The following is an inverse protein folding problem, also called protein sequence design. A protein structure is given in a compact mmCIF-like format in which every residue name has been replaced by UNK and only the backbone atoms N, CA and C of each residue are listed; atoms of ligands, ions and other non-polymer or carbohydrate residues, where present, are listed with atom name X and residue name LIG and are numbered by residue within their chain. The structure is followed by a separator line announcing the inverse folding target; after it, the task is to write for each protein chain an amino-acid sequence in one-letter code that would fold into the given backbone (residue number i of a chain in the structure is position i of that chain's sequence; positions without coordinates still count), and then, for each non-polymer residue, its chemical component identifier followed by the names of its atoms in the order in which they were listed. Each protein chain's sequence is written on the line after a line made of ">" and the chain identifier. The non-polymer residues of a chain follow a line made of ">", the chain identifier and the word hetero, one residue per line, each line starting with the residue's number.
data_IF_063137955639
#
_entry.id   IF_063137955639
#
_cell.length_a   1.000
_cell.length_b   1.000
_cell.length_c   1.000
_cell.angle_alpha   90.00
_cell.angle_beta   90.00
_cell.angle_gamma   90.00
#
_symmetry.space_group_name_H-M   'P 1'
#
loop_
_entity.id
_entity.type
_entity.pdbx_description
1 polymer ?
#
# COMPACT_ATOMS: atom_id res chain seq x y z
N UNK A 1 -8.90 -33.54 9.99
CA UNK A 1 -9.36 -31.73 9.90
C UNK A 1 -7.95 -31.26 9.25
N UNK A 2 -8.58 -30.44 8.03
CA UNK A 2 -7.52 -29.76 7.00
C UNK A 2 -7.36 -28.53 8.67
N UNK A 3 -5.64 -28.75 8.50
CA UNK A 3 -5.21 -27.70 9.49
C UNK A 3 -5.47 -26.17 8.56
N UNK A 4 -6.77 -25.42 8.22
CA UNK A 4 -6.71 -24.63 7.78
C UNK A 4 -5.63 -23.02 8.11
N UNK A 5 -5.44 -23.11 9.71
CA UNK A 5 -4.66 -21.96 10.51
C UNK A 5 -3.17 -21.99 9.57
N UNK A 6 -3.07 -23.43 9.42
CA UNK A 6 -1.30 -23.19 8.77
C UNK A 6 -1.29 -22.37 7.27
N UNK A 7 -2.38 -22.54 6.88
CA UNK A 7 -1.97 -22.07 5.13
C UNK A 7 -2.92 -20.57 5.08
N UNK A 8 -3.18 -19.88 5.42
CA UNK A 8 -4.19 -18.82 6.00
C UNK A 8 -3.47 -17.87 6.31
N UNK A 9 -3.05 -16.46 5.87
CA UNK A 9 -2.02 -15.90 6.40
C UNK A 9 -3.19 -14.57 7.11
N UNK A 10 -4.45 -15.26 8.18
CA UNK A 10 -4.73 -14.51 9.19
C UNK A 10 -4.40 -14.17 9.89
N UNK A 11 -3.25 -14.89 10.94
CA UNK A 11 -2.71 -14.80 11.92
C UNK A 11 -1.53 -13.90 11.89
N UNK A 12 -1.38 -13.38 10.40
CA UNK A 12 -0.34 -12.27 10.40
C UNK A 12 -0.98 -10.60 9.69
N UNK A 13 -2.15 -11.05 9.43
CA UNK A 13 -3.06 -9.95 8.99
C UNK A 13 -3.01 -8.88 9.84
N UNK A 14 -3.07 -7.58 9.39
CA UNK A 14 -3.12 -6.19 10.35
C UNK A 14 -4.08 -5.23 9.84
N UNK A 15 -3.91 -5.25 8.20
CA UNK A 15 -5.01 -4.46 8.04
C UNK A 15 -4.82 -4.76 6.33
N UNK A 16 -6.09 -4.60 5.36
CA UNK A 16 -6.17 -3.83 3.90
C UNK A 16 -7.65 -5.02 4.00
N UNK A 17 -7.72 -5.61 2.24
CA UNK A 17 -6.57 -5.05 1.42
C UNK A 17 -6.87 -3.78 1.57
N UNK A 18 -5.56 -2.72 0.72
CA UNK A 18 -5.91 -1.56 0.20
C UNK A 18 -5.73 -1.81 -1.90
N UNK A 19 -6.72 -1.23 -2.10
CA UNK A 19 -6.41 -1.08 -3.35
C UNK A 19 -5.24 -0.09 -4.04
N UNK A 20 -4.59 -0.56 -4.90
CA UNK A 20 -3.58 0.52 -5.55
C UNK A 20 -4.19 0.89 -6.69
N UNK A 21 -3.44 2.27 -6.07
CA UNK A 21 -3.94 3.45 -7.30
C UNK A 21 -2.92 4.19 -7.45
N UNK A 22 -2.54 4.40 -9.28
CA UNK A 22 -1.14 5.13 -9.25
C UNK A 22 -1.91 6.60 -10.06
N UNK A 23 -1.08 7.52 -9.57
CA UNK A 23 -1.94 8.79 -10.04
C UNK A 23 -0.09 9.80 -10.41
N UNK A 24 -0.57 10.22 -11.52
CA UNK A 24 0.73 11.74 -11.69
C UNK A 24 0.97 12.38 -10.77
N UNK A 25 1.47 13.51 -10.33
CA UNK A 25 1.65 14.28 -9.51
C UNK A 25 0.77 15.26 -9.66
N UNK A 26 0.70 15.51 -8.52
CA UNK A 26 -0.68 16.88 -9.02
C UNK A 26 -2.43 15.94 -8.98
N UNK A 27 -2.42 14.98 -9.38
CA UNK A 27 -3.85 14.73 -9.03
C UNK A 27 -4.24 14.15 -7.41
N UNK A 28 -2.92 13.77 -6.79
CA UNK A 28 -3.44 13.44 -5.48
C UNK A 28 -4.18 14.39 -4.49
N UNK A 29 -4.04 15.09 -4.87
CA UNK A 29 -5.13 16.17 -4.06
C UNK A 29 -6.89 16.30 -4.11
N UNK A 30 -6.80 16.53 -5.58
CA UNK A 30 -7.98 16.08 -5.78
C UNK A 30 -8.82 14.88 -4.86
N UNK A 31 -7.79 13.69 -5.14
CA UNK A 31 -8.50 12.15 -5.18
C UNK A 31 -8.69 12.14 -3.70
N UNK A 32 -7.60 12.43 -2.68
CA UNK A 32 -7.53 12.53 -1.74
C UNK A 32 -8.84 13.48 -0.77
N UNK A 33 -8.87 14.65 -1.41
CA UNK A 33 -9.69 15.98 -0.92
C UNK A 33 -11.74 15.05 -0.92
N UNK A 34 -11.53 14.33 -2.43
CA UNK A 34 -12.53 13.81 -2.79
C UNK A 34 -13.10 12.87 -1.40
N UNK A 35 -12.15 12.13 -0.88
CA UNK A 35 -11.89 10.46 -0.51
C UNK A 35 -12.55 11.19 0.69
N UNK A 36 -12.12 12.28 1.31
CA UNK A 36 -12.23 13.02 2.52
C UNK A 36 -13.49 13.28 2.61
N UNK A 37 -14.07 14.42 2.02
CA UNK A 37 -14.86 15.56 1.98
C UNK A 37 -16.74 14.19 1.89
N UNK A 38 -16.47 13.25 0.64
CA UNK A 38 -17.58 12.66 0.12
C UNK A 38 -17.56 11.39 1.06
N UNK A 39 -16.74 10.67 1.17
CA UNK A 39 -16.41 9.32 1.57
C UNK A 39 -16.40 9.06 3.16
N UNK A 40 -16.15 10.26 4.17
CA UNK A 40 -15.70 9.99 4.87
C UNK A 40 -14.53 9.38 5.70
N UNK A 41 -13.32 10.28 4.98
CA UNK A 41 -12.23 9.24 4.86
C UNK A 41 -11.20 9.76 5.39
N UNK A 42 -10.02 9.33 5.64
CA UNK A 42 -8.98 9.87 6.55
C UNK A 42 -7.67 9.51 5.99
N UNK A 43 -6.64 10.61 6.00
CA UNK A 43 -5.30 9.97 5.53
C UNK A 43 -4.34 8.64 6.55
N UNK A 44 -4.32 7.87 6.48
CA UNK A 44 -3.69 7.01 7.88
C UNK A 44 -2.16 6.91 7.56
N UNK A 45 -1.53 7.36 6.03
CA UNK A 45 0.25 7.74 6.32
C UNK A 45 0.30 8.07 5.06
N UNK A 46 1.70 8.63 5.33
CA UNK A 46 2.20 9.39 4.33
C UNK A 46 3.32 9.03 4.39
N UNK A 47 4.26 9.07 3.10
CA UNK A 47 5.94 8.33 3.01
C UNK A 47 6.52 8.55 1.28
N UNK A 48 7.64 8.51 1.47
CA UNK A 48 8.18 8.84 -0.32
C UNK A 48 9.57 7.22 0.04
N UNK A 49 9.56 6.94 -1.48
CA UNK A 49 10.50 6.21 -1.32
C UNK A 49 11.41 6.51 -2.42
N UNK A 50 12.55 6.70 -2.24
CA UNK A 50 13.60 7.56 -2.56
C UNK A 50 14.32 6.70 -3.85
N UNK A 51 14.39 5.20 -3.42
CA UNK A 51 14.80 4.44 -4.12
C UNK A 51 13.91 4.21 -5.33
N UNK A 52 12.81 4.76 -5.29
CA UNK A 52 12.12 4.49 -6.89
C UNK A 52 11.19 6.08 -7.07
N UNK A 53 12.37 6.43 -7.35
CA UNK A 53 12.39 8.51 -8.14
C UNK A 53 11.45 8.89 -6.69
N UNK A 54 11.47 8.69 -5.68
CA UNK A 54 10.98 9.74 -4.63
C UNK A 54 9.48 9.49 -5.03
N UNK A 55 8.99 8.54 -5.01
CA UNK A 55 7.56 8.78 -5.20
C UNK A 55 6.63 8.40 -3.68
N UNK A 56 5.61 9.22 -3.85
CA UNK A 56 5.09 9.61 -2.93
C UNK A 56 4.04 8.16 -2.55
N UNK A 57 3.67 7.69 -1.40
CA UNK A 57 2.82 6.83 -0.84
C UNK A 57 2.13 7.07 0.46
N UNK A 58 0.55 7.33 -0.05
CA UNK A 58 -0.73 8.21 0.52
C UNK A 58 -1.55 6.28 1.14
N UNK A 59 -1.77 6.51 2.44
CA UNK A 59 -2.59 5.42 2.72
C UNK A 59 -3.95 6.38 3.25
N UNK A 60 -4.95 5.31 3.12
CA UNK A 60 -6.04 6.12 2.85
C UNK A 60 -7.43 5.31 3.29
N UNK A 61 -8.54 5.53 4.22
CA UNK A 61 -9.17 4.44 4.73
C UNK A 61 -10.54 5.22 4.55
N UNK A 62 -11.60 4.61 4.29
CA UNK A 62 -13.28 4.98 4.37
C UNK A 62 -14.32 4.26 4.31
N UNK A 63 -15.20 4.46 4.19
CA UNK A 63 -17.01 3.31 4.18
C UNK A 63 -16.21 2.81 2.41
N UNK A 64 -15.82 3.10 1.92
CA UNK A 64 -15.25 2.46 0.48
C UNK A 64 -13.84 1.17 1.15
N UNK A 65 -13.78 1.04 1.77
CA UNK A 65 -12.44 0.56 2.55
C UNK A 65 -11.08 1.50 2.49
N UNK A 66 -10.09 0.43 2.46
CA UNK A 66 -8.62 0.99 1.75
C UNK A 66 -7.88 1.28 0.40
N UNK A 67 -7.41 2.32 0.69
CA UNK A 67 -6.32 2.77 -0.44
C UNK A 67 -4.91 2.81 -0.33
N UNK A 68 -4.14 2.50 -1.76
CA UNK A 68 -2.63 2.71 -1.76
C UNK A 68 -2.51 3.58 -2.61
N UNK A 69 -2.54 4.79 -2.53
CA UNK A 69 -2.18 5.70 -3.54
C UNK A 69 -0.62 5.87 -3.87
N UNK A 70 -0.10 5.68 -5.14
CA UNK A 70 1.12 5.87 -5.30
C UNK A 70 1.45 6.93 -6.37
N UNK A 71 1.99 7.93 -6.19
CA UNK A 71 1.86 9.18 -6.81
C UNK A 71 3.25 9.29 -7.54
N UNK A 72 3.25 8.90 -8.77
CA UNK A 72 4.71 8.87 -9.68
C UNK A 72 4.31 9.72 -11.35
N UNK A 73 5.27 9.84 -11.78
CA UNK A 73 5.39 10.53 -13.26
C UNK A 73 5.36 9.07 -13.98
N UNK A 74 4.14 9.27 -15.08
CA UNK A 74 3.77 7.73 -16.02
C UNK A 74 5.64 7.38 -16.52
N UNK A 75 6.07 8.23 -17.12
CA UNK A 75 7.62 7.86 -17.42
C UNK A 75 8.43 7.17 -16.55
N UNK A 76 8.26 7.33 -15.13
CA UNK A 76 9.03 6.70 -14.21
C UNK A 76 8.96 5.78 -13.71
N UNK A 77 7.22 5.89 -13.52
CA UNK A 77 6.63 4.02 -13.09
C UNK A 77 6.65 3.01 -14.32
N UNK A 78 7.00 3.86 -15.42
CA UNK A 78 7.52 2.40 -16.39
C UNK A 78 8.90 2.05 -16.18
N UNK A 79 9.63 2.83 -15.62
CA UNK A 79 11.07 2.30 -15.50
C UNK A 79 11.13 1.63 -14.42
N UNK A 80 10.37 0.93 -13.44
CA UNK A 80 10.32 0.13 -12.67
C UNK A 80 9.76 -0.93 -12.55
N UNK A 81 10.25 -1.71 -11.61
CA UNK A 81 10.27 -3.24 -12.01
C UNK A 81 8.75 -4.07 -12.33
N UNK A 82 8.41 -4.48 -13.04
CA UNK A 82 7.43 -4.94 -13.43
C UNK A 82 6.37 -5.50 -12.13
N UNK A 83 6.92 -6.25 -11.24
CA UNK A 83 5.72 -6.55 -10.12
C UNK A 83 5.52 -5.16 -9.40
N UNK A 84 6.26 -3.99 -9.60
CA UNK A 84 6.29 -2.84 -8.88
C UNK A 84 4.75 -2.68 -9.57
N UNK A 85 4.42 -2.01 -11.10
CA UNK A 85 3.49 -1.64 -11.96
C UNK A 85 2.50 -2.48 -12.08
N UNK A 86 2.56 -3.90 -11.31
CA UNK A 86 1.27 -4.84 -11.91
C UNK A 86 0.83 -5.05 -10.30
N UNK A 87 1.35 -4.03 -9.26
CA UNK A 87 0.46 -4.66 -7.56
C UNK A 87 -0.96 -3.78 -8.27
N UNK A 88 -1.81 -5.19 -7.58
CA UNK A 88 -2.81 -4.99 -7.53
C UNK A 88 -3.47 -4.41 -6.29
N UNK A 89 -3.14 -5.03 -5.54
CA UNK A 89 -3.55 -5.02 -3.61
C UNK A 89 -2.66 -5.04 -2.70
N UNK A 90 -2.64 -4.02 -1.62
CA UNK A 90 -1.66 -4.53 -0.61
C UNK A 90 -2.51 -5.09 0.97
N UNK A 91 -1.49 -5.63 1.18
CA UNK A 91 -2.01 -5.81 2.66
C UNK A 91 -0.89 -5.71 3.73
N UNK A 92 -1.35 -4.95 4.86
CA UNK A 92 -0.51 -4.60 5.66
C UNK A 92 -0.54 -5.98 6.60
N UNK A 93 0.47 -6.81 6.65
CA UNK A 93 1.32 -8.32 8.01
C UNK A 93 2.22 -7.68 8.70
N UNK A 94 2.65 -8.27 10.03
CA UNK A 94 3.09 -8.29 11.03
C UNK A 94 4.60 -9.44 10.71
N UNK A 95 4.44 -9.91 10.11
CA UNK A 95 5.57 -11.08 9.73
C UNK A 95 6.01 -11.38 8.02
N UNK A 96 6.45 -10.95 7.08
CA UNK A 96 6.39 -10.98 5.70
C UNK A 96 7.20 -12.28 5.87
N UNK A 97 8.31 -12.73 6.67
CA UNK A 97 8.58 -14.11 6.41
C UNK A 97 8.12 -15.13 6.70
N UNK A 98 7.20 -14.85 7.86
CA UNK A 98 6.23 -15.85 8.49
C UNK A 98 4.83 -16.00 7.15
N UNK A 99 4.61 -15.25 6.39
CA UNK A 99 3.92 -15.32 5.16
C UNK A 99 4.31 -15.99 4.22
N UNK A 100 5.79 -15.60 3.79
CA UNK A 100 6.41 -16.56 2.84
C UNK A 100 6.73 -18.10 2.87
N UNK A 101 6.88 -18.50 4.29
CA UNK A 101 7.00 -19.89 4.50
C UNK A 101 5.64 -20.44 4.31
N UNK A 102 3.99 -19.89 4.33
CA UNK A 102 3.07 -20.63 4.60
C UNK A 102 2.81 -20.33 2.61
N UNK A 103 3.47 -19.20 2.06
CA UNK A 103 3.54 -19.31 1.06
C UNK A 103 4.49 -20.30 0.09
N UNK A 104 5.44 -20.38 0.10
CA UNK A 104 6.37 -21.70 -0.37
C UNK A 104 5.69 -23.08 0.05
N UNK A 105 5.49 -23.60 1.31
CA UNK A 105 4.74 -24.77 1.07
C UNK A 105 3.62 -24.89 0.20
N UNK A 106 2.84 -23.97 0.06
CA UNK A 106 1.67 -24.23 -1.25
C UNK A 106 1.95 -23.77 -2.31
N UNK A 107 3.39 -23.51 -2.69
CA UNK A 107 3.87 -23.30 -4.06
C UNK A 107 3.54 -22.28 -4.78
N UNK A 108 3.28 -20.97 -4.16
CA UNK A 108 2.72 -19.76 -4.25
C UNK A 108 4.22 -19.01 -4.89
N UNK A 109 3.95 -18.58 -5.95
CA UNK A 109 5.40 -17.69 -6.56
C UNK A 109 5.69 -16.07 -5.51
N UNK A 110 6.70 -16.32 -4.92
CA UNK A 110 7.71 -15.15 -4.27
C UNK A 110 8.39 -14.54 -5.53
N UNK A 111 7.62 -12.87 -5.80
CA UNK A 111 7.94 -12.17 -6.46
C UNK A 111 8.86 -11.12 -6.15
N UNK A 112 8.80 -10.56 -4.85
CA UNK A 112 10.10 -9.66 -4.32
C UNK A 112 10.26 -10.55 -3.31
N UNK A 113 11.44 -10.61 -2.51
CA UNK A 113 11.60 -10.93 -1.43
C UNK A 113 11.55 -9.76 -0.20
N UNK A 114 11.84 -10.30 0.95
CA UNK A 114 11.15 -9.20 2.42
C UNK A 114 12.25 -7.68 1.70
N UNK A 115 11.88 -7.44 1.29
CA UNK A 115 13.18 -5.64 1.53
C UNK A 115 12.92 -4.39 2.06
N UNK A 116 13.47 -4.13 3.39
CA UNK A 116 13.34 -3.10 4.24
C UNK A 116 12.64 -1.62 3.56
N UNK A 117 12.49 -0.93 3.70
CA UNK A 117 11.95 0.12 3.45
C UNK A 117 11.63 1.29 4.60
N UNK A 118 11.45 2.95 4.11
CA UNK A 118 11.15 3.87 5.32
C UNK A 118 9.85 3.44 5.95
N UNK A 119 8.68 2.69 5.84
CA UNK A 119 7.63 2.00 6.33
C UNK A 119 7.87 0.90 7.30
N UNK A 120 9.04 -0.23 7.25
CA UNK A 120 9.24 -0.55 7.69
C UNK A 120 10.25 -2.13 6.38
N UNK A 121 9.16 -2.69 5.71
CA UNK A 121 9.60 -3.44 4.82
C UNK A 121 8.19 -4.04 3.72
N UNK A 122 8.65 -4.53 2.80
CA UNK A 122 8.01 -4.62 1.52
C UNK A 122 7.92 -5.81 0.98
N UNK A 123 7.49 -6.70 0.49
CA UNK A 123 7.68 -8.22 -0.37
C UNK A 123 6.24 -8.08 -1.53
N UNK A 124 6.22 -9.12 -2.29
CA UNK A 124 5.47 -9.28 -3.35
C UNK A 124 4.81 -10.88 -3.61
N UNK A 125 3.97 -11.23 -3.78
CA UNK A 125 3.42 -12.41 -4.22
C UNK A 125 2.90 -12.38 -5.21
N UNK A 126 2.23 -13.76 -5.77
CA UNK A 126 1.72 -13.67 -7.54
C UNK A 126 0.35 -14.76 -6.83
N UNK A 127 -0.96 -14.26 -6.57
CA UNK A 127 -1.86 -15.32 -6.59
C UNK A 127 -2.45 -16.25 -7.42
N UNK A 128 -2.45 -15.25 -8.75
CA UNK A 128 -2.72 -16.06 -10.07
C UNK A 128 -1.74 -15.48 -11.17
N UNK A 129 -1.29 -15.78 -12.26
CA UNK A 129 -0.53 -15.02 -13.01
C UNK A 129 -0.94 -13.73 -13.58
N UNK A 130 -0.08 -12.87 -13.33
CA UNK A 130 -0.45 -11.24 -13.68
C UNK A 130 -1.63 -10.36 -12.32
N UNK A 131 -1.46 -11.24 -11.40
CA UNK A 131 -2.00 -11.15 -10.15
C UNK A 131 -1.45 -10.66 -9.00
N UNK A 132 -0.32 -9.19 -8.64
CA UNK A 132 -0.13 -9.74 -8.12
C UNK A 132 -0.08 -8.39 -6.70
N UNK A 133 -0.03 -9.66 -5.45
CA UNK A 133 -0.19 -8.66 -4.24
C UNK A 133 1.11 -8.04 -3.22
N UNK A 134 0.77 -6.92 -2.88
CA UNK A 134 2.37 -6.63 -1.87
C UNK A 134 2.23 -6.44 -0.55
N UNK A 135 2.77 -7.27 0.19
CA UNK A 135 2.74 -7.29 2.10
C UNK A 135 3.83 -6.11 2.29
N UNK A 136 3.02 -5.38 3.25
CA UNK A 136 4.09 -4.29 4.19
C UNK A 136 4.06 -4.90 5.01
N UNK A 137 5.12 -4.78 6.15
CA UNK A 137 4.94 -4.60 7.64
C UNK A 137 5.07 -3.15 7.83
N UNK A 138 4.33 -2.55 8.50
CA UNK A 138 4.45 -1.13 8.55
C UNK A 138 4.95 -0.67 10.17
N UNK A 139 6.25 -0.78 10.13
CA UNK A 139 6.57 -0.72 11.95
C UNK A 139 7.12 0.76 12.14
N UNK A 140 7.10 1.72 11.21
CA UNK A 140 7.85 3.07 11.77
C UNK A 140 6.33 3.86 11.83
N UNK A 141 5.95 4.51 12.94
CA UNK A 141 4.71 4.64 13.53
C UNK A 141 4.86 6.20 13.17
N UNK A 142 6.01 6.48 13.10
CA UNK A 142 6.14 8.36 12.69
C UNK A 142 5.43 8.15 11.25
N UNK A 143 5.15 7.70 10.31
CA UNK A 143 4.38 7.85 9.36
C UNK A 143 3.05 8.10 8.96
N UNK A 144 2.56 7.68 10.08
CA UNK A 144 1.21 7.53 10.64
C UNK A 144 0.57 8.79 10.95
N UNK A 145 -0.51 8.99 10.79
CA UNK A 145 -1.88 10.62 11.04
C UNK A 145 -0.70 11.78 11.11
N UNK A 146 -0.47 11.92 9.23
CA UNK A 146 0.56 12.66 9.16
C UNK A 146 -0.72 14.49 8.91
N UNK A 147 -0.28 15.38 9.38
CA UNK A 147 -0.33 16.71 9.01
C UNK A 147 -1.03 16.53 7.62
N UNK A 148 -2.46 17.24 7.65
CA UNK A 148 -2.63 17.47 6.24
C UNK A 148 -1.70 18.09 5.14
N UNK A 149 -1.46 19.18 5.84
CA UNK A 149 -0.68 20.61 5.62
C UNK A 149 1.09 19.86 4.28
N UNK A 150 1.35 18.63 4.68
CA UNK A 150 2.01 17.93 4.33
C UNK A 150 1.30 17.50 3.18
N UNK A 151 0.54 17.68 2.37
CA UNK A 151 -0.18 17.00 1.29
C UNK A 151 -0.71 18.45 0.49
N UNK A 152 -0.62 19.52 1.18
CA UNK A 152 -0.77 20.90 0.69
C UNK A 152 -2.06 20.89 0.48
N UNK A 153 -2.91 20.15 1.23
CA UNK A 153 -4.25 19.80 1.69
C UNK A 153 -4.99 21.15 2.58
N UNK A 154 -4.27 21.72 3.01
CA UNK A 154 -4.58 22.52 4.57
C UNK A 154 -6.04 22.68 5.27
N UNK A 155 -6.59 23.02 5.96
CA UNK A 155 -7.98 23.38 6.69
C UNK A 155 -8.81 23.23 5.94
N UNK A 156 -9.65 22.82 5.69
CA UNK A 156 -10.92 22.45 4.48
C UNK A 156 -11.63 24.26 4.51
N UNK A 157 -12.19 24.43 3.49
CA UNK A 157 -12.66 25.46 3.10
C UNK A 157 -14.19 25.69 3.94
N UNK A 158 -14.28 26.71 4.04
CA UNK A 158 -16.05 26.46 4.97
C UNK A 158 -16.55 26.44 3.30
N UNK A 159 -17.86 25.70 3.51
CA UNK A 159 -18.77 25.64 2.53
C UNK A 159 -19.74 27.14 2.48
N UNK A 160 -19.60 27.96 1.62
CA UNK A 160 -19.97 29.12 1.25
C UNK A 160 -21.67 28.77 0.76
#
# INVERSE_FOLDING_TARGET
>A
MSNIENTVFADHFVSGPYERVFLAPGQEQQYIRNYIDYFNGEVEYVFRLEEYHNLMVVGLKSILGHVSLVVIEPEQLATLPDFIQDTKIMFVVDDIEAVYRKAEKNNMPILQKRTPNIMGAQGRLELAPGYIVELAEATNESLFHPDLATLGLGAKQPVK
#
